data_IF_714672867044
#
_entry.id   IF_714672867044
#
_cell.length_a   1.000
_cell.length_b   1.000
_cell.length_c   1.000
_cell.angle_alpha   90.00
_cell.angle_beta   90.00
_cell.angle_gamma   90.00
#
_symmetry.space_group_name_H-M   'P 1'
#
loop_
_entity.id
_entity.type
_entity.pdbx_description
1 polymer ?
#
# COMPACT_ATOMS: atom_id res chain seq x y z
N UNK A 1 -13.42 -32.18 -2.41
CA UNK A 1 -12.02 -31.72 -2.10
C UNK A 1 -11.50 -30.97 -3.05
N UNK A 2 -12.35 -29.48 -2.47
CA UNK A 2 -11.43 -28.24 -3.30
C UNK A 2 -9.99 -27.55 -2.85
N UNK A 3 -9.61 -28.22 -3.46
CA UNK A 3 -7.58 -27.58 -3.53
C UNK A 3 -7.64 -26.39 -3.59
N UNK A 4 -7.18 -26.30 -2.10
CA UNK A 4 -6.25 -24.27 -2.15
C UNK A 4 -5.63 -24.33 -3.16
N UNK A 5 -5.52 -23.96 -4.34
CA UNK A 5 -4.33 -23.73 -5.41
C UNK A 5 -4.20 -22.16 -4.29
N UNK A 6 -3.29 -21.93 -3.21
CA UNK A 6 -2.42 -20.97 -3.08
C UNK A 6 -2.23 -19.88 -4.01
N UNK A 7 -3.01 -18.93 -4.49
CA UNK A 7 -2.61 -17.91 -5.55
C UNK A 7 -1.43 -17.01 -5.03
N UNK A 8 -0.21 -17.42 -5.62
CA UNK A 8 1.00 -16.67 -5.42
C UNK A 8 0.06 -15.28 -6.01
N UNK A 9 1.20 -14.76 -5.02
CA UNK A 9 1.38 -13.10 -5.34
C UNK A 9 2.76 -12.84 -6.26
N UNK A 10 2.56 -12.08 -7.10
CA UNK A 10 3.42 -11.19 -7.53
C UNK A 10 3.99 -9.75 -6.78
N UNK A 11 2.79 -9.37 -6.54
CA UNK A 11 3.02 -8.33 -5.56
C UNK A 11 1.91 -8.22 -3.98
N UNK A 12 2.26 -8.38 -2.81
CA UNK A 12 1.58 -9.01 -1.62
C UNK A 12 0.22 -7.78 -1.17
N UNK A 13 -0.61 -7.95 -0.69
CA UNK A 13 -1.35 -6.70 -0.45
C UNK A 13 -0.65 -5.79 0.36
N UNK A 14 -0.70 -4.75 0.20
CA UNK A 14 0.16 -3.06 0.39
C UNK A 14 -1.23 -2.03 0.40
N UNK A 15 -0.33 -0.94 0.78
CA UNK A 15 -0.60 0.18 0.41
C UNK A 15 0.50 1.17 0.20
N UNK A 16 0.07 1.94 -0.76
CA UNK A 16 1.61 2.98 -1.50
C UNK A 16 1.57 4.29 0.05
N UNK A 17 3.02 4.11 0.12
CA UNK A 17 3.66 5.40 1.09
C UNK A 17 3.43 7.11 0.34
N UNK A 18 2.94 6.86 -0.81
CA UNK A 18 2.77 8.37 -1.47
C UNK A 18 2.16 9.26 -1.27
N UNK A 19 1.78 10.44 -1.87
CA UNK A 19 0.60 10.92 -1.92
C UNK A 19 -0.38 10.63 -2.89
N UNK A 20 0.16 9.83 -4.15
CA UNK A 20 -0.55 9.41 -5.27
C UNK A 20 0.27 8.57 -5.77
N UNK A 21 -0.12 7.30 -6.91
CA UNK A 21 0.30 6.78 -7.36
C UNK A 21 -0.55 6.38 -8.45
N UNK A 22 0.24 6.34 -9.81
CA UNK A 22 -0.36 6.09 -11.23
C UNK A 22 0.53 5.16 -12.12
N UNK A 23 -0.28 4.24 -12.17
CA UNK A 23 0.38 2.83 -12.80
C UNK A 23 -0.19 2.53 -14.59
N UNK A 24 0.81 2.46 -15.01
CA UNK A 24 0.43 2.21 -16.22
C UNK A 24 0.68 0.14 -16.45
N UNK A 25 -0.08 -0.38 -17.12
CA UNK A 25 -0.31 -1.99 -16.77
C UNK A 25 -0.66 -2.28 -18.62
N UNK A 26 0.34 -3.48 -18.65
CA UNK A 26 -0.34 -4.04 -20.01
C UNK A 26 -1.41 -4.85 -19.74
N UNK A 27 -2.03 -5.86 -20.75
CA UNK A 27 -2.90 -6.28 -21.01
C UNK A 27 -3.07 -7.76 -20.01
N UNK A 28 -2.21 -7.84 -19.38
CA UNK A 28 -1.94 -9.64 -18.75
C UNK A 28 -3.39 -9.04 -17.49
N UNK A 29 -2.96 -8.32 -16.96
CA UNK A 29 -3.75 -7.88 -15.03
C UNK A 29 -3.63 -8.40 -14.22
N UNK A 30 -4.11 -9.19 -13.40
CA UNK A 30 -4.02 -9.38 -11.75
C UNK A 30 -3.68 -8.55 -10.72
N UNK A 31 -3.88 -7.13 -11.50
CA UNK A 31 -3.97 -6.13 -10.16
C UNK A 31 -5.36 -6.40 -9.61
N UNK A 32 -5.91 -6.36 -8.24
CA UNK A 32 -6.57 -6.08 -7.36
C UNK A 32 -7.06 -5.29 -6.23
N UNK A 33 -7.87 -4.89 -6.08
CA UNK A 33 -7.88 -3.85 -5.03
C UNK A 33 -8.95 -3.97 -3.99
N UNK A 34 -8.88 -3.77 -2.62
CA UNK A 34 -10.22 -4.25 -1.56
C UNK A 34 -10.71 -2.92 -2.05
N UNK A 35 -12.05 -3.63 -1.72
CA UNK A 35 -13.36 -2.70 -1.63
C UNK A 35 -14.08 -2.70 -0.13
N UNK A 36 -13.76 -4.09 0.13
CA UNK A 36 -14.12 -4.04 1.67
C UNK A 36 -13.24 -5.25 2.36
N UNK A 37 -13.17 -5.57 3.78
CA UNK A 37 -12.39 -6.46 4.45
C UNK A 37 -12.15 -7.58 3.25
N UNK A 38 -11.26 -7.98 3.08
CA UNK A 38 -10.91 -9.34 2.62
C UNK A 38 -11.76 -9.93 1.10
N UNK A 39 -12.31 -8.56 0.61
CA UNK A 39 -13.20 -8.49 -0.45
C UNK A 39 -12.66 -7.49 -1.64
N UNK A 40 -12.33 -8.78 -2.68
CA UNK A 40 -10.65 -8.12 -3.72
C UNK A 40 -11.70 -8.05 -5.12
N UNK A 41 -11.45 -7.29 -5.86
CA UNK A 41 -11.65 -6.92 -7.03
C UNK A 41 -10.65 -6.87 -7.97
N UNK A 42 -10.64 -6.92 -9.38
CA UNK A 42 -9.84 -6.85 -10.38
C UNK A 42 -9.85 -5.69 -10.80
N UNK A 43 -8.78 -4.64 -10.81
CA UNK A 43 -8.29 -3.60 -11.58
C UNK A 43 -8.30 -4.27 -12.96
N UNK A 44 -9.17 -4.28 -13.59
CA UNK A 44 -8.74 -4.95 -15.60
C UNK A 44 -7.82 -3.78 -16.38
N UNK A 45 -6.87 -3.96 -16.93
CA UNK A 45 -6.66 -3.05 -17.36
C UNK A 45 -7.34 -2.47 -18.77
N UNK A 46 -7.50 -1.30 -18.67
CA UNK A 46 -8.05 -0.32 -20.19
C UNK A 46 -7.49 0.34 -21.04
N UNK A 47 -7.54 0.14 -22.35
CA UNK A 47 -6.30 0.74 -23.24
C UNK A 47 -7.00 2.18 -23.05
N UNK A 48 -5.21 2.63 -23.16
CA UNK A 48 -5.26 4.21 -22.83
C UNK A 48 -5.61 4.57 -21.56
N UNK A 49 -5.72 4.23 -20.83
CA UNK A 49 -6.29 4.69 -18.85
C UNK A 49 -4.96 4.20 -18.13
N UNK A 50 -4.78 4.89 -17.06
CA UNK A 50 -3.97 4.90 -16.37
C UNK A 50 -4.58 4.36 -14.49
N UNK A 51 -4.56 3.56 -14.07
CA UNK A 51 -4.84 3.13 -13.07
C UNK A 51 -4.52 4.52 -11.70
N UNK A 52 -5.27 4.89 -10.91
CA UNK A 52 -4.62 6.11 -10.34
C UNK A 52 -5.47 5.98 -8.70
N UNK A 53 -4.24 5.35 -7.77
CA UNK A 53 -4.96 5.36 -6.53
C UNK A 53 -4.17 6.94 -5.63
N UNK A 54 -4.99 6.63 -4.41
CA UNK A 54 -4.56 7.40 -3.02
C UNK A 54 -3.54 6.49 -2.75
N UNK A 55 -2.55 7.49 -1.84
CA UNK A 55 -1.55 7.08 -0.91
C UNK A 55 -1.72 7.49 0.46
N UNK A 56 -0.93 6.84 1.58
CA UNK A 56 -1.20 6.62 2.80
C UNK A 56 -0.76 8.70 3.47
N UNK A 57 -0.08 9.34 2.52
CA UNK A 57 0.25 10.55 3.01
C UNK A 57 -0.66 11.68 2.71
N UNK A 58 -1.55 11.30 1.85
CA UNK A 58 -2.38 12.14 1.30
C UNK A 58 -4.05 11.32 2.19
N UNK A 59 -3.86 10.55 2.96
CA UNK A 59 -4.82 9.84 3.44
C UNK A 59 -4.91 10.73 4.84
N UNK A 60 -3.68 10.41 5.15
CA UNK A 60 -3.33 11.62 6.35
C UNK A 60 -3.90 12.85 6.60
N UNK A 61 -3.16 13.39 5.45
CA UNK A 61 -3.48 14.73 5.09
C UNK A 61 -5.07 15.34 4.97
N UNK A 62 -5.78 14.23 4.59
CA UNK A 62 -7.47 14.45 4.55
C UNK A 62 -8.35 13.80 5.73
N UNK A 63 -7.49 13.82 6.63
CA UNK A 63 -8.26 13.70 8.08
C UNK A 63 -8.73 12.04 7.73
N UNK A 64 -8.19 10.78 6.75
CA UNK A 64 -9.11 9.76 6.48
C UNK A 64 -10.42 10.50 5.40
N UNK A 65 -10.36 11.46 4.63
CA UNK A 65 -11.75 11.43 4.03
C UNK A 65 -11.16 10.70 2.16
N UNK A 66 -10.02 10.42 1.68
CA UNK A 66 -9.68 10.03 0.81
C UNK A 66 -8.79 8.74 1.71
N UNK A 67 -9.26 7.91 1.24
CA UNK A 67 -8.73 6.43 1.89
C UNK A 67 -7.29 6.10 0.98
N UNK A 68 -6.25 5.50 1.32
CA UNK A 68 -5.18 4.82 0.95
C UNK A 68 -6.06 2.93 0.88
N UNK A 69 -6.23 2.34 -0.65
CA UNK A 69 -6.96 1.45 -0.80
C UNK A 69 -5.80 0.03 -0.57
N UNK A 70 -5.87 -0.85 -0.01
CA UNK A 70 -5.37 -2.12 -0.33
C UNK A 70 -5.27 -2.80 -1.59
N UNK A 71 -3.96 -3.05 -2.05
CA UNK A 71 -3.86 -3.48 -3.35
C UNK A 71 -2.74 -4.39 -3.42
N UNK A 72 -3.00 -5.46 -4.70
CA UNK A 72 -2.52 -6.91 -4.47
C UNK A 72 -2.25 -6.98 -6.11
N UNK A 73 -1.16 -7.42 -6.70
CA UNK A 73 -1.15 -8.45 -7.90
C UNK A 73 -0.73 -9.88 -7.97
N UNK A 74 -1.63 -10.68 -8.49
CA UNK A 74 -1.77 -12.12 -8.45
C UNK A 74 -0.65 -12.45 -9.73
N UNK A 75 0.08 -13.30 -9.25
CA UNK A 75 0.72 -13.80 -10.53
C UNK A 75 -0.50 -14.25 -11.33
N UNK A 76 0.75 -14.51 -13.51
CA UNK A 76 -0.54 -15.09 -13.78
C UNK A 76 -0.56 -16.52 -13.36
N UNK A 77 -1.88 -17.03 -14.18
CA UNK A 77 -2.18 -18.25 -14.01
C UNK A 77 -1.04 -19.18 -14.79
N UNK A 78 -0.55 -20.58 -14.34
CA UNK A 78 0.37 -21.01 -15.11
C UNK A 78 -0.12 -21.76 -16.61
N UNK A 79 -1.48 -21.63 -16.69
CA UNK A 79 -2.23 -21.60 -17.95
C UNK A 79 -1.55 -20.60 -19.20
N UNK A 80 -1.42 -19.37 -18.75
CA UNK A 80 -0.86 -18.26 -19.50
C UNK A 80 0.84 -18.90 -19.61
N UNK A 81 0.90 -19.77 -20.34
CA UNK A 81 2.63 -20.19 -20.21
C UNK A 81 2.90 -19.09 -21.09
N UNK A 82 4.73 -18.06 -20.00
CA UNK A 82 5.46 -17.30 -20.77
C UNK A 82 5.09 -15.80 -21.24
N UNK A 83 3.65 -15.40 -20.89
CA UNK A 83 3.51 -13.82 -21.05
C UNK A 83 3.97 -13.06 -19.57
N UNK A 84 5.03 -12.79 -19.73
CA UNK A 84 5.22 -11.78 -18.53
C UNK A 84 4.57 -10.45 -18.66
N UNK A 85 4.48 -9.90 -17.36
CA UNK A 85 3.29 -8.67 -17.48
C UNK A 85 4.36 -7.77 -16.90
N UNK A 86 4.07 -6.57 -17.54
CA UNK A 86 4.83 -5.47 -17.15
C UNK A 86 3.43 -4.38 -16.52
N UNK A 87 4.13 -4.11 -15.73
CA UNK A 87 3.79 -2.35 -15.12
C UNK A 87 4.55 -1.43 -14.67
N UNK A 88 4.29 -0.44 -14.90
CA UNK A 88 5.54 0.68 -14.77
C UNK A 88 4.36 1.60 -13.48
N UNK A 89 4.69 1.59 -12.32
CA UNK A 89 3.99 2.89 -11.03
C UNK A 89 4.95 4.24 -11.47
N UNK A 90 4.30 5.26 -11.24
CA UNK A 90 4.88 6.22 -10.90
C UNK A 90 4.25 7.08 -9.63
N UNK A 91 5.14 7.06 -8.23
CA UNK A 91 5.09 7.32 -7.44
C UNK A 91 5.05 8.69 -7.19
N UNK A 92 3.95 9.70 -6.59
CA UNK A 92 3.98 11.20 -6.47
C UNK A 92 4.41 11.16 -4.85
N UNK A 93 6.20 11.38 -4.49
CA UNK A 93 6.47 11.34 -3.01
C UNK A 93 6.36 12.76 -2.84
N UNK A 94 6.52 13.16 -1.46
CA UNK A 94 7.08 14.32 -0.95
C UNK A 94 8.45 14.07 -0.66
N UNK A 95 8.87 15.08 -0.21
CA UNK A 95 10.48 14.88 0.35
C UNK A 95 10.25 13.76 1.14
N UNK A 96 11.69 13.48 2.13
CA UNK A 96 11.67 12.61 2.71
C UNK A 96 11.32 13.32 4.15
N UNK A 97 11.90 14.56 4.56
CA UNK A 97 11.67 15.31 5.58
C UNK A 97 9.93 15.78 5.78
N UNK A 98 9.54 15.38 5.08
CA UNK A 98 7.57 15.96 4.73
C UNK A 98 6.70 15.42 6.27
N UNK A 99 6.56 16.29 7.21
CA UNK A 99 5.40 15.82 7.69
C UNK A 99 3.83 15.64 7.44
N UNK A 100 3.04 14.90 7.13
CA UNK A 100 1.69 14.79 6.89
C UNK A 100 1.10 15.39 7.98
N UNK A 101 0.29 16.17 8.00
CA UNK A 101 -0.30 17.02 8.81
C UNK A 101 -1.91 16.78 8.80
N UNK A 102 -2.80 16.53 9.98
CA UNK A 102 -4.50 16.54 9.08
C UNK A 102 -4.47 18.37 9.08
N UNK A 103 -4.78 18.83 7.50
CA UNK A 103 -5.21 19.71 7.18
C UNK A 103 -6.99 19.76 7.36
N UNK A 104 -7.06 20.08 8.42
CA UNK A 104 -9.14 20.42 9.03
C UNK A 104 -9.81 21.14 8.07
N UNK A 105 -8.66 21.73 7.09
CA UNK A 105 -9.65 23.05 5.99
C UNK A 105 -9.87 22.09 4.42
N UNK A 106 -8.64 21.51 4.54
CA UNK A 106 -9.16 20.94 2.80
C UNK A 106 -10.30 19.91 2.81
N UNK A 107 -11.06 19.41 3.48
CA UNK A 107 -12.32 18.40 4.00
C UNK A 107 -13.18 19.28 4.96
N UNK A 108 -13.40 20.54 5.61
CA UNK A 108 -14.16 20.74 6.64
C UNK A 108 -15.49 21.15 5.91
N UNK A 109 -15.80 21.49 4.57
CA UNK A 109 -16.43 21.72 4.19
C UNK A 109 -17.96 20.72 3.81
N UNK A 110 -18.29 20.22 4.88
CA UNK A 110 -19.79 18.99 4.96
C UNK A 110 -19.67 17.46 5.21
N UNK A 111 -18.62 16.87 5.61
CA UNK A 111 -18.17 15.78 6.32
C UNK A 111 -17.87 16.02 8.04
N UNK A 112 -18.40 15.02 8.50
CA UNK A 112 -17.61 15.19 10.01
C UNK A 112 -17.23 13.73 9.70
N UNK A 113 -16.25 13.03 10.26
CA UNK A 113 -16.05 11.62 10.27
C UNK A 113 -16.95 10.83 11.59
N UNK A 114 -17.16 9.70 11.77
CA UNK A 114 -18.14 9.02 12.69
C UNK A 114 -16.84 8.53 13.27
N UNK A 115 -17.53 8.38 14.99
CA UNK A 115 -16.10 7.16 15.45
C UNK A 115 -15.78 5.65 14.77
N UNK A 116 -16.74 5.77 14.07
CA UNK A 116 -17.25 4.11 13.04
C UNK A 116 -16.32 4.42 11.59
N UNK A 117 -15.93 5.39 11.10
CA UNK A 117 -15.10 6.01 10.22
C UNK A 117 -14.04 6.08 10.81
N UNK A 118 -13.29 6.32 11.94
CA UNK A 118 -11.56 6.00 12.62
C UNK A 118 -11.45 5.06 12.70
N UNK A 119 -12.74 3.64 13.24
CA UNK A 119 -12.20 2.53 13.58
C UNK A 119 -12.01 1.35 12.25
N UNK A 120 -12.63 1.80 11.48
CA UNK A 120 -12.39 1.30 10.07
C UNK A 120 -11.03 1.41 9.67
N UNK A 121 -10.28 2.49 10.35
CA UNK A 121 -8.66 2.53 9.70
C UNK A 121 -8.05 1.26 10.14
N UNK A 122 -8.75 0.43 11.21
CA UNK A 122 -7.31 -0.23 11.80
C UNK A 122 -8.13 -1.99 11.92
N UNK A 123 -8.80 -1.75 10.80
CA UNK A 123 -9.38 -3.09 10.43
C UNK A 123 -9.12 -3.94 9.07
N UNK A 124 -8.04 -3.62 9.22
CA UNK A 124 -6.92 -4.24 7.34
C UNK A 124 -6.43 -5.27 7.72
N UNK A 125 -6.23 -6.30 7.13
CA UNK A 125 -5.55 -7.26 7.57
C UNK A 125 -3.81 -7.45 7.78
N UNK A 126 -3.85 -6.40 7.04
CA UNK A 126 -2.04 -5.44 7.37
C UNK A 126 -2.11 -4.82 8.63
N UNK A 127 -1.28 -4.97 10.34
CA UNK A 127 -1.13 -4.29 11.58
C UNK A 127 0.01 -3.15 10.82
N UNK A 128 -0.80 -2.28 9.63
CA UNK A 128 0.37 -1.65 9.53
C UNK A 128 0.20 0.05 9.86
N UNK A 129 1.08 0.34 10.87
CA UNK A 129 1.08 1.73 11.54
C UNK A 129 1.42 2.67 10.14
N UNK A 130 0.59 3.47 9.67
CA UNK A 130 0.88 4.56 9.29
C UNK A 130 1.93 5.44 9.90
N UNK A 131 3.04 6.25 9.39
CA UNK A 131 4.00 7.18 10.29
C UNK A 131 3.56 8.44 9.15
N UNK A 132 3.57 9.44 10.06
CA UNK A 132 3.18 10.64 9.33
C UNK A 132 4.24 11.75 8.98
N UNK A 133 5.65 11.12 9.53
CA UNK A 133 6.90 11.92 8.59
C UNK A 133 7.67 10.35 7.41
N UNK A 134 7.08 11.09 5.85
CA UNK A 134 7.21 10.57 4.95
C UNK A 134 8.32 9.67 5.11
N UNK A 135 9.45 10.09 5.17
CA UNK A 135 10.76 9.34 5.06
C UNK A 135 10.69 7.68 6.34
N UNK A 136 10.35 8.21 7.27
CA UNK A 136 10.26 7.07 8.44
C UNK A 136 9.12 5.75 8.00
N UNK A 137 7.97 6.37 7.34
CA UNK A 137 6.98 5.58 6.86
C UNK A 137 7.36 4.98 5.69
N UNK A 138 8.28 5.54 4.73
CA UNK A 138 8.98 4.90 3.35
C UNK A 138 9.80 3.97 3.89
N UNK A 139 10.50 4.47 4.83
CA UNK A 139 11.50 3.19 5.15
C UNK A 139 11.53 2.11 6.02
N UNK A 140 10.23 2.28 7.00
CA UNK A 140 9.52 1.50 7.57
C UNK A 140 9.19 0.23 6.53
N UNK A 141 8.11 0.85 5.53
CA UNK A 141 7.41 0.20 4.37
C UNK A 141 9.19 -0.76 3.72
N UNK A 142 10.22 -0.07 3.07
CA UNK A 142 11.04 -1.01 2.71
C UNK A 142 11.43 -2.08 3.24
N UNK A 143 11.66 -1.64 4.67
CA UNK A 143 12.41 -2.80 5.89
C UNK A 143 11.42 -3.71 5.56
N UNK A 144 10.07 -3.87 5.50
CA UNK A 144 9.04 -4.80 5.65
C UNK A 144 8.99 -5.53 4.75
N UNK A 145 9.21 -5.24 3.20
CA UNK A 145 9.29 -5.45 1.76
C UNK A 145 10.34 -6.06 1.41
N UNK A 146 11.15 -5.88 1.91
CA UNK A 146 12.73 -6.41 1.82
C UNK A 146 13.89 -6.56 2.93
N UNK A 147 13.58 -7.57 3.78
CA UNK A 147 13.85 -7.61 5.19
C UNK A 147 15.19 -8.07 4.71
N UNK A 148 15.73 -8.68 3.51
CA UNK A 148 17.02 -9.46 3.57
C UNK A 148 18.48 -8.05 3.22
N UNK A 149 17.66 -7.30 2.72
CA UNK A 149 18.42 -5.70 2.15
C UNK A 149 18.37 -5.02 3.10
N UNK A 150 17.34 -5.31 4.15
CA UNK A 150 17.38 -4.19 5.57
C UNK A 150 18.50 -4.72 5.97
N UNK A 151 18.10 -6.18 6.88
CA UNK A 151 19.04 -6.51 7.87
C UNK A 151 20.48 -6.51 7.20
N UNK A 152 21.27 -6.81 5.90
CA UNK A 152 22.53 -6.67 5.42
C UNK A 152 22.97 -5.31 5.89
N UNK A 153 22.18 -3.72 5.61
CA UNK A 153 22.55 -2.98 5.74
C UNK A 153 22.75 -2.08 6.62
N UNK A 154 21.62 -2.86 7.55
CA UNK A 154 21.15 -2.06 8.98
C UNK A 154 21.28 -3.14 10.02
N UNK A 155 22.32 -3.64 10.39
CA UNK A 155 22.11 -4.86 11.11
C UNK A 155 22.16 -4.39 12.61
N UNK A 156 22.48 -3.11 12.99
CA UNK A 156 22.03 -2.47 14.20
C UNK A 156 20.32 -2.45 14.42
N UNK A 157 19.57 -2.59 13.19
CA UNK A 157 18.32 -2.62 13.92
C UNK A 157 17.83 -3.80 13.54
N UNK A 158 16.63 -3.67 14.36
CA UNK A 158 15.06 -4.86 13.97
C UNK A 158 14.02 -3.97 13.73
N UNK A 159 13.60 -4.61 12.99
CA UNK A 159 11.68 -4.66 12.42
C UNK A 159 10.88 -5.71 13.32
N UNK A 160 9.73 -5.12 13.81
CA UNK A 160 8.84 -5.85 14.39
C UNK A 160 7.90 -5.90 13.61
N UNK A 161 6.83 -7.01 13.95
CA UNK A 161 5.51 -7.48 12.76
C UNK A 161 5.03 -6.66 12.69
N UNK A 162 4.79 -5.09 13.51
CA UNK A 162 3.98 -4.61 13.46
C UNK A 162 4.45 -2.83 12.62
N UNK A 163 5.62 -3.45 12.57
CA UNK A 163 6.84 -2.22 11.18
C UNK A 163 7.63 -1.43 12.12
N UNK A 164 7.40 -1.44 13.51
CA UNK A 164 8.52 -0.60 14.63
C UNK A 164 9.92 -1.00 14.10
N UNK A 165 10.43 0.27 14.10
CA UNK A 165 11.69 -0.08 13.59
C UNK A 165 12.74 0.27 15.25
N UNK A 166 13.39 -0.50 15.93
CA UNK A 166 14.46 -0.17 17.11
C UNK A 166 15.57 -0.59 16.79
N UNK A 167 16.51 -0.43 17.48
CA UNK A 167 18.20 -0.63 17.71
C UNK A 167 17.93 -1.93 18.53
N UNK A 168 19.02 -2.90 17.76
CA UNK A 168 19.15 -3.72 18.19
C UNK A 168 19.88 -3.96 19.37
N UNK A 169 19.61 -4.29 20.75
CA UNK A 169 20.57 -4.40 22.12
C UNK A 169 21.40 -5.51 22.05
N UNK A 170 22.26 -5.09 22.03
CA UNK A 170 24.11 -6.33 21.27
C UNK A 170 23.80 -6.46 23.25
#
# INVERSE_FOLDING_TARGET
SIANSESSFGVGPHTDTSFVSILLQDDVGGLQVEVEKNVWIDARPIEGYFVVNIGEMLQIMTGGYYKATPHRVLSPPSSIENKARLSIPYFWNPRLDFVAKEDGEIVKKGWTTTDEDIESHDNSAMSNRIINVYGENAFKSLARSHPNVFAKHHPDLLVRSDGTIEERKI
#
